data_IF_484519538287
#
_entry.id   IF_484519538287
#
_cell.length_a   1.000
_cell.length_b   1.000
_cell.length_c   1.000
_cell.angle_alpha   90.00
_cell.angle_beta   90.00
_cell.angle_gamma   90.00
#
_symmetry.space_group_name_H-M   'P 1'
#
loop_
_entity.id
_entity.type
_entity.pdbx_description
1 polymer ?
#
# COMPACT_ATOMS: atom_id res chain seq x y z
N UNK A 1 -28.63 45.90 -18.90
CA UNK A 1 -28.87 44.98 -18.31
C UNK A 1 -27.57 43.74 -18.40
N UNK A 2 -26.77 44.30 -18.33
CA UNK A 2 -25.28 43.82 -18.03
C UNK A 2 -24.30 43.73 -16.90
N UNK A 3 -24.72 44.92 -15.96
CA UNK A 3 -23.96 44.84 -14.90
C UNK A 3 -24.47 44.11 -13.55
N UNK A 4 -25.75 43.21 -13.58
CA UNK A 4 -26.07 42.51 -12.59
C UNK A 4 -25.43 41.28 -12.26
N UNK A 5 -25.11 40.87 -13.91
CA UNK A 5 -24.39 39.36 -13.79
C UNK A 5 -23.18 39.16 -13.72
N UNK A 6 -22.26 40.18 -13.49
CA UNK A 6 -20.97 40.51 -12.78
C UNK A 6 -20.68 40.67 -11.20
N UNK A 7 -21.78 41.08 -10.07
CA UNK A 7 -22.31 41.30 -9.20
C UNK A 7 -22.69 39.83 -8.56
N UNK A 8 -23.12 39.27 -9.53
CA UNK A 8 -23.28 37.68 -8.46
C UNK A 8 -22.36 36.73 -8.95
N UNK A 9 -21.56 37.01 -9.54
CA UNK A 9 -20.05 35.95 -9.97
C UNK A 9 -18.91 36.24 -8.74
N UNK A 10 -19.07 37.42 -8.22
CA UNK A 10 -18.05 38.52 -7.42
C UNK A 10 -18.34 37.71 -6.03
N UNK A 11 -19.71 37.60 -5.61
CA UNK A 11 -20.31 37.65 -4.40
C UNK A 11 -20.04 36.02 -4.04
N UNK A 12 -20.30 34.68 -5.09
CA UNK A 12 -19.98 33.65 -5.12
C UNK A 12 -18.76 32.84 -4.86
N UNK A 13 -17.44 33.78 -5.11
CA UNK A 13 -16.05 33.95 -5.08
C UNK A 13 -15.92 34.00 -3.56
N UNK A 14 -16.56 34.94 -2.92
CA UNK A 14 -15.31 35.32 -1.51
C UNK A 14 -16.73 34.44 -0.60
N UNK A 15 -17.47 33.65 -1.25
CA UNK A 15 -18.48 32.78 0.02
C UNK A 15 -17.45 31.27 0.09
N UNK A 16 -16.56 30.89 -0.60
CA UNK A 16 -16.01 29.57 -0.52
C UNK A 16 -15.36 29.71 -0.04
N UNK A 17 -14.32 30.69 1.03
CA UNK A 17 -13.28 30.34 2.07
C UNK A 17 -13.96 29.88 3.08
N UNK A 18 -13.39 28.38 2.82
CA UNK A 18 -13.20 27.26 3.91
C UNK A 18 -12.98 27.57 4.95
N UNK A 19 -14.00 27.75 6.05
CA UNK A 19 -14.28 27.92 7.20
C UNK A 19 -12.95 27.49 7.91
N UNK A 20 -11.98 27.62 7.51
CA UNK A 20 -10.30 27.14 9.10
C UNK A 20 -11.18 27.94 10.10
N UNK A 21 -10.90 26.90 10.86
CA UNK A 21 -10.98 26.51 12.74
C UNK A 21 -11.00 28.23 12.90
N UNK A 22 -11.83 28.74 13.84
CA UNK A 22 -11.32 29.80 14.35
C UNK A 22 -9.99 29.72 15.15
N UNK A 23 -9.39 30.75 15.79
CA UNK A 23 -8.28 30.81 16.66
C UNK A 23 -8.48 30.09 18.02
N UNK A 24 -8.02 29.18 18.52
CA UNK A 24 -8.22 28.78 20.09
C UNK A 24 -9.06 27.55 19.72
N UNK A 25 -9.66 26.82 18.45
CA UNK A 25 -10.28 25.56 18.41
C UNK A 25 -8.94 24.53 18.31
N UNK A 26 -9.36 23.30 18.68
CA UNK A 26 -8.38 22.26 18.60
C UNK A 26 -8.43 22.52 17.04
N UNK A 27 -7.22 21.47 16.58
CA UNK A 27 -6.50 21.35 15.31
C UNK A 27 -7.85 20.04 14.88
N UNK A 28 -7.97 20.10 13.73
CA UNK A 28 -9.07 19.56 13.17
C UNK A 28 -8.68 19.17 11.14
N UNK A 29 -9.58 18.27 10.55
CA UNK A 29 -9.27 18.23 8.96
C UNK A 29 -9.65 19.53 8.42
N UNK A 30 -10.12 20.70 8.98
CA UNK A 30 -10.28 22.09 8.09
C UNK A 30 -8.98 22.15 8.32
N UNK A 31 -8.39 22.50 8.82
CA UNK A 31 -6.75 22.63 9.33
C UNK A 31 -5.63 22.69 7.69
N UNK A 32 -5.85 20.90 7.74
CA UNK A 32 -5.48 20.62 6.25
C UNK A 32 -5.55 21.43 5.05
N UNK A 33 -4.15 21.77 4.90
CA UNK A 33 -3.70 22.37 3.49
C UNK A 33 -2.71 21.33 2.57
N UNK A 34 -3.90 20.94 1.07
CA UNK A 34 -3.28 19.91 0.33
C UNK A 34 -2.83 20.80 -0.85
N UNK A 35 -1.20 20.31 -1.12
CA UNK A 35 -0.59 21.41 -2.44
C UNK A 35 -1.17 20.97 -3.64
N UNK A 36 -1.66 19.35 -3.47
CA UNK A 36 -2.04 17.97 -4.85
C UNK A 36 -3.33 18.03 -4.71
N UNK A 37 -3.95 17.88 -5.85
CA UNK A 37 -5.69 17.73 -6.21
C UNK A 37 -5.48 16.01 -5.73
N UNK A 38 -6.85 15.56 -5.26
CA UNK A 38 -7.21 14.86 -5.15
C UNK A 38 -7.25 14.17 -3.93
N UNK A 39 -6.66 15.02 -2.58
CA UNK A 39 -6.32 14.77 -1.14
C UNK A 39 -7.45 15.37 -0.40
N UNK A 40 -7.99 14.85 0.61
CA UNK A 40 -8.86 15.11 1.61
C UNK A 40 -8.55 14.77 2.59
N UNK A 41 -9.05 15.29 4.20
CA UNK A 41 -9.03 14.81 5.34
C UNK A 41 -10.49 14.87 5.61
N UNK A 42 -10.67 13.20 6.54
CA UNK A 42 -11.96 13.19 7.09
C UNK A 42 -11.01 12.74 8.60
N UNK A 43 -11.93 12.65 9.47
CA UNK A 43 -11.62 11.91 11.40
C UNK A 43 -11.91 10.58 11.29
N UNK A 44 -10.92 9.91 11.21
CA UNK A 44 -10.68 8.39 11.61
C UNK A 44 -11.65 8.21 12.84
N UNK A 45 -10.70 8.36 13.65
CA UNK A 45 -11.04 8.03 14.95
C UNK A 45 -11.35 9.53 15.71
N UNK A 46 -12.69 9.94 16.50
CA UNK A 46 -12.88 11.26 17.27
C UNK A 46 -11.93 11.28 18.71
N UNK A 47 -12.09 12.43 18.60
CA UNK A 47 -11.22 12.83 20.10
C UNK A 47 -11.68 11.96 21.25
N UNK A 48 -11.03 10.88 21.99
CA UNK A 48 -11.49 10.27 23.45
C UNK A 48 -11.95 9.12 22.83
N UNK A 49 -12.52 8.42 21.61
CA UNK A 49 -12.49 6.91 21.43
C UNK A 49 -11.32 6.33 22.04
N UNK A 50 -11.46 5.28 22.59
CA UNK A 50 -10.49 4.18 22.47
C UNK A 50 -9.63 3.62 21.49
N UNK A 51 -8.62 4.58 21.20
CA UNK A 51 -7.94 4.03 19.99
C UNK A 51 -7.10 2.70 20.31
N UNK A 52 -7.39 1.79 19.62
CA UNK A 52 -7.23 -0.23 19.37
C UNK A 52 -4.90 0.59 19.43
N UNK A 53 -4.64 0.07 20.76
CA UNK A 53 -3.49 -0.15 20.93
C UNK A 53 -2.48 0.05 19.86
N UNK A 54 -2.82 -1.23 18.73
CA UNK A 54 -1.88 -1.99 18.09
C UNK A 54 -1.07 -0.85 16.84
N UNK A 55 -2.11 0.13 16.59
CA UNK A 55 -1.75 1.11 15.86
C UNK A 55 -0.11 1.86 16.73
N UNK A 56 -0.55 2.34 17.80
CA UNK A 56 0.17 3.00 18.53
C UNK A 56 1.79 2.51 19.16
N UNK A 57 1.83 0.68 18.85
CA UNK A 57 2.75 -0.07 19.56
C UNK A 57 3.77 -0.38 18.05
N UNK A 58 3.38 -0.32 17.06
CA UNK A 58 3.67 -1.01 15.76
C UNK A 58 3.70 0.79 14.32
N UNK A 59 4.47 1.13 14.66
CA UNK A 59 4.60 2.05 13.62
C UNK A 59 6.46 3.44 13.46
N UNK A 60 6.40 3.31 12.01
CA UNK A 60 7.43 4.60 12.07
C UNK A 60 7.10 5.50 11.54
N UNK A 61 7.44 6.84 11.53
CA UNK A 61 7.16 7.98 10.96
C UNK A 61 7.10 7.79 8.82
N UNK A 62 7.26 6.41 8.67
CA UNK A 62 7.63 6.16 7.58
C UNK A 62 6.33 4.97 6.82
N UNK A 63 6.01 4.94 5.85
CA UNK A 63 5.28 3.94 5.38
C UNK A 63 5.06 4.14 3.52
N UNK A 64 4.94 3.07 3.22
CA UNK A 64 4.76 2.74 1.84
C UNK A 64 3.17 2.76 0.97
N UNK A 65 2.88 3.56 0.27
CA UNK A 65 1.73 3.33 -0.41
C UNK A 65 1.85 2.30 -1.67
N UNK A 66 0.21 2.31 -1.67
CA UNK A 66 0.29 1.40 -2.93
C UNK A 66 0.41 1.28 -4.14
N UNK A 67 1.03 2.37 -3.96
CA UNK A 67 1.96 2.88 -5.37
C UNK A 67 3.17 2.73 -5.55
N UNK A 68 3.89 2.40 -4.10
CA UNK A 68 5.24 2.37 -3.66
C UNK A 68 6.30 3.29 -3.93
N UNK A 69 5.27 4.60 -3.73
CA UNK A 69 6.10 5.25 -2.92
C UNK A 69 6.00 5.52 -1.34
N UNK A 70 7.37 5.92 -0.73
CA UNK A 70 7.14 6.25 0.46
C UNK A 70 7.01 7.34 1.11
N UNK A 71 5.66 7.53 1.76
CA UNK A 71 5.42 8.72 2.82
C UNK A 71 5.89 8.69 4.08
N UNK A 72 6.47 10.12 4.53
CA UNK A 72 6.81 10.66 5.54
C UNK A 72 6.11 11.56 6.15
N UNK A 73 6.11 11.31 7.62
CA UNK A 73 4.98 12.50 8.07
C UNK A 73 6.08 13.12 9.50
N UNK A 74 6.50 14.16 8.47
CA UNK A 74 8.05 15.40 9.11
C UNK A 74 7.02 16.70 10.86
N UNK A 75 7.61 16.79 11.65
CA UNK A 75 6.97 17.84 12.29
C UNK A 75 8.45 18.69 12.08
N UNK A 76 8.05 20.24 11.66
CA UNK A 76 9.61 21.08 11.48
C UNK A 76 9.58 21.86 13.10
N UNK A 77 10.61 20.66 13.88
CA UNK A 77 10.86 21.38 15.01
C UNK A 77 12.57 21.94 14.95
N UNK A 78 13.32 21.75 13.96
CA UNK A 78 14.57 20.78 14.46
C UNK A 78 16.03 21.59 14.07
N UNK A 79 15.52 23.09 13.90
CA UNK A 79 17.30 23.85 13.78
C UNK A 79 17.01 25.20 14.25
N UNK A 80 15.66 25.87 14.86
CA UNK A 80 16.06 27.16 15.15
C UNK A 80 14.59 27.68 16.01
N UNK A 81 15.27 27.37 17.26
CA UNK A 81 14.58 28.28 18.86
C UNK A 81 13.88 29.36 18.27
N UNK A 82 13.49 30.12 17.28
CA UNK A 82 12.72 31.37 17.14
C UNK A 82 11.90 31.45 16.06
N UNK A 83 11.22 30.78 15.41
CA UNK A 83 10.37 31.07 14.44
C UNK A 83 9.09 30.12 14.77
N UNK A 84 8.08 30.40 15.63
CA UNK A 84 6.89 29.94 16.20
C UNK A 84 5.77 29.37 14.89
N UNK A 85 6.22 29.04 14.03
CA UNK A 85 5.42 28.21 13.24
C UNK A 85 5.76 26.58 13.09
N UNK A 86 5.04 25.64 14.33
CA UNK A 86 5.36 24.42 14.38
C UNK A 86 4.61 24.00 12.98
N UNK A 87 4.79 23.47 12.12
CA UNK A 87 4.40 22.47 11.06
C UNK A 87 4.27 21.40 10.99
N UNK A 88 3.59 20.61 10.44
CA UNK A 88 3.37 19.04 10.41
C UNK A 88 3.38 18.57 8.79
N UNK A 89 4.11 18.10 7.77
CA UNK A 89 4.33 18.17 6.58
C UNK A 89 3.86 16.70 6.07
N UNK A 90 2.85 16.10 5.22
CA UNK A 90 3.34 15.09 4.89
C UNK A 90 3.88 14.89 3.72
N UNK A 91 4.73 14.17 3.25
CA UNK A 91 5.78 14.20 2.23
C UNK A 91 6.08 12.93 1.24
N UNK A 92 5.37 12.70 0.29
CA UNK A 92 5.89 11.61 -0.59
C UNK A 92 7.30 11.07 -1.18
N UNK A 93 7.49 10.27 -1.39
CA UNK A 93 9.23 10.05 -2.05
C UNK A 93 8.93 8.86 -3.09
N UNK A 94 9.11 9.21 -4.21
CA UNK A 94 8.56 8.40 -5.25
C UNK A 94 9.80 7.83 -6.12
N UNK A 95 10.56 7.85 -5.29
CA UNK A 95 12.31 6.99 -5.63
C UNK A 95 12.92 7.70 -6.41
N UNK A 96 12.85 9.00 -6.66
CA UNK A 96 13.39 10.21 -7.33
C UNK A 96 13.17 11.75 -6.90
N UNK A 97 12.49 12.10 -6.79
CA UNK A 97 11.86 13.68 -6.04
C UNK A 97 10.73 13.21 -5.00
N UNK A 98 11.00 13.42 -3.88
CA UNK A 98 10.26 14.37 -2.85
C UNK A 98 9.18 15.49 -2.77
N UNK A 99 7.98 15.40 -2.58
CA UNK A 99 7.16 15.85 -3.00
C UNK A 99 6.48 16.52 -1.20
N UNK A 100 5.86 17.56 -1.17
CA UNK A 100 5.12 17.69 0.06
C UNK A 100 3.71 17.85 -0.36
N UNK A 101 2.62 16.25 0.17
CA UNK A 101 1.13 16.53 -0.46
C UNK A 101 0.45 17.49 0.33
N UNK A 102 0.47 17.82 1.86
CA UNK A 102 -0.38 18.49 2.26
C UNK A 102 0.57 18.94 3.52
N UNK A 103 0.21 19.88 4.46
CA UNK A 103 0.57 20.37 5.48
C UNK A 103 -0.68 20.83 6.87
N UNK A 104 -0.23 20.61 7.83
CA UNK A 104 -1.17 21.36 8.72
C UNK A 104 -0.15 22.19 9.77
N UNK A 105 -0.57 23.62 9.99
CA UNK A 105 -0.24 24.83 10.79
C UNK A 105 -0.18 24.96 12.48
N UNK A 106 0.50 24.32 12.96
CA UNK A 106 -0.13 24.74 14.81
C UNK A 106 -0.47 26.01 14.90
N UNK A 107 -1.13 26.27 15.92
CA UNK A 107 -1.40 27.72 15.78
C UNK A 107 -1.38 28.39 17.24
N UNK A 108 -0.79 29.49 17.79
CA UNK A 108 -0.78 29.94 18.69
C UNK A 108 -0.41 28.95 20.33
N UNK A 109 0.70 28.83 20.41
CA UNK A 109 1.66 28.25 21.34
C UNK A 109 0.59 26.15 21.49
N UNK A 110 0.11 25.93 20.45
CA UNK A 110 -0.31 24.75 20.44
C UNK A 110 0.66 23.96 20.01
N UNK A 111 1.76 22.81 20.56
CA UNK A 111 2.12 21.93 20.15
C UNK A 111 1.52 21.08 19.52
N UNK A 112 1.77 20.62 17.90
CA UNK A 112 1.66 19.11 17.74
C UNK A 112 2.71 18.03 18.11
N UNK A 113 2.03 17.40 19.41
CA UNK A 113 2.96 16.60 19.94
C UNK A 113 2.57 15.20 18.76
N UNK A 114 3.62 14.71 18.53
CA UNK A 114 4.00 13.36 18.10
C UNK A 114 3.39 12.88 19.12
N UNK A 115 2.49 11.87 18.70
CA UNK A 115 2.01 10.93 20.04
C UNK A 115 3.28 9.78 20.30
N UNK A 116 3.88 10.03 21.32
CA UNK A 116 4.72 9.88 22.17
C UNK A 116 5.12 10.36 23.32
N UNK A 117 4.05 10.97 23.97
CA UNK A 117 4.26 11.75 25.46
C UNK A 117 4.15 10.68 26.54
N UNK A 118 5.08 9.35 26.18
CA UNK A 118 5.66 8.47 27.06
C UNK A 118 7.08 9.14 27.16
N UNK A 119 7.59 10.13 28.27
CA UNK A 119 8.58 10.74 28.67
C UNK A 119 9.70 9.10 28.37
N UNK A 120 10.50 9.05 27.69
CA UNK A 120 11.40 7.92 27.29
C UNK A 120 12.11 7.60 26.15
N UNK A 121 12.48 8.52 25.22
CA UNK A 121 12.99 8.35 23.68
C UNK A 121 13.29 9.71 23.30
N UNK A 122 14.97 9.79 23.69
CA UNK A 122 15.50 10.98 23.34
C UNK A 122 14.86 11.95 22.61
N UNK A 123 14.89 13.12 22.80
CA UNK A 123 14.92 14.36 21.94
C UNK A 123 15.80 14.83 20.82
N UNK A 124 17.03 13.69 20.64
CA UNK A 124 17.87 13.64 19.53
C UNK A 124 18.00 12.39 18.22
N UNK A 125 16.27 12.15 18.15
CA UNK A 125 16.00 11.47 17.32
C UNK A 125 15.05 12.33 16.47
N UNK A 126 14.94 12.99 15.21
CA UNK A 126 14.34 13.42 14.32
C UNK A 126 13.10 12.54 14.10
N UNK A 127 12.71 11.33 14.46
CA UNK A 127 11.60 10.86 14.49
C UNK A 127 10.13 11.30 15.09
N UNK A 128 9.32 11.26 15.00
CA UNK A 128 8.23 11.64 15.44
C UNK A 128 7.72 9.99 15.64
N UNK A 129 7.91 9.58 16.87
CA UNK A 129 7.50 7.66 17.07
C UNK A 129 5.77 8.02 16.86
N UNK A 130 5.08 8.72 16.74
CA UNK A 130 3.86 8.67 15.98
C UNK A 130 3.46 7.27 14.89
N UNK A 131 3.45 6.59 14.98
CA UNK A 131 3.57 5.48 13.67
C UNK A 131 1.86 5.44 13.08
N UNK A 132 2.49 6.40 11.66
CA UNK A 132 1.38 6.53 10.51
C UNK A 132 1.19 5.07 10.36
N UNK A 133 0.31 5.23 10.17
CA UNK A 133 -0.68 3.78 9.18
C UNK A 133 -1.08 3.42 7.79
N UNK A 134 -0.69 3.00 6.46
CA UNK A 134 -1.45 2.83 5.68
C UNK A 134 -2.45 2.20 5.40
N UNK A 135 -3.82 2.42 5.48
CA UNK A 135 -5.01 1.32 4.84
C UNK A 135 -5.13 1.34 3.44
N UNK A 136 -3.76 0.30 2.84
CA UNK A 136 -4.03 0.29 2.04
C UNK A 136 -5.22 -0.27 0.75
N UNK A 137 -6.43 -0.56 1.63
CA UNK A 137 -7.34 -0.97 0.94
C UNK A 137 -8.33 -0.13 0.53
N UNK A 138 -8.22 0.78 1.77
CA UNK A 138 -9.09 2.45 0.90
C UNK A 138 -8.64 3.43 0.23
N UNK A 139 -7.13 3.40 0.54
CA UNK A 139 -6.16 4.29 -0.63
C UNK A 139 -6.19 5.58 0.50
N UNK A 140 -5.71 4.94 2.03
CA UNK A 140 -5.94 6.28 3.21
C UNK A 140 -4.86 6.36 4.06
N UNK A 141 -4.29 7.25 4.10
CA UNK A 141 -2.76 7.57 5.45
C UNK A 141 -3.81 8.01 6.67
N UNK A 142 -3.46 7.39 7.75
CA UNK A 142 -3.81 7.51 8.79
C UNK A 142 -2.91 8.12 9.73
N UNK A 143 -2.95 9.43 10.29
CA UNK A 143 -2.21 10.49 11.18
C UNK A 143 -2.46 10.51 12.05
N UNK A 144 -1.69 10.39 13.40
CA UNK A 144 -2.43 10.53 15.05
C UNK A 144 -1.39 12.09 15.50
N UNK A 145 -2.73 12.51 15.52
CA UNK A 145 -2.28 14.33 16.01
C UNK A 145 -2.77 14.46 17.24
N UNK A 146 -2.24 15.39 18.05
CA UNK A 146 -2.40 16.44 18.95
C UNK A 146 -2.88 17.85 19.35
N UNK A 147 -3.62 17.95 19.87
CA UNK A 147 -3.67 19.62 19.81
C UNK A 147 -5.08 19.54 20.83
N UNK A 148 -4.30 20.50 21.71
CA UNK A 148 -4.74 21.05 22.94
C UNK A 148 -4.74 20.36 24.16
N UNK A 149 -4.02 19.10 24.07
CA UNK A 149 -4.30 18.33 24.98
C UNK A 149 -4.79 16.45 24.62
N UNK A 150 -5.46 16.85 23.19
CA UNK A 150 -6.75 16.30 22.72
C UNK A 150 -5.79 15.73 21.76
N UNK A 151 -6.12 13.79 21.89
CA UNK A 151 -5.71 13.54 20.61
C UNK A 151 -6.52 13.08 19.72
N UNK A 152 -6.11 12.64 18.34
CA UNK A 152 -7.48 12.59 17.63
C UNK A 152 -6.32 11.58 15.85
N UNK A 153 -7.22 11.00 15.37
CA UNK A 153 -6.10 10.07 14.24
C UNK A 153 -6.62 10.61 12.72
N UNK A 154 -6.13 11.60 11.84
CA UNK A 154 -6.43 12.06 10.37
C UNK A 154 -6.69 11.21 9.72
N UNK A 155 -7.30 11.06 8.72
CA UNK A 155 -7.70 10.17 7.66
C UNK A 155 -7.09 10.99 6.58
N UNK A 156 -6.42 11.16 5.81
CA UNK A 156 -5.34 11.59 4.87
C UNK A 156 -5.83 10.52 3.44
N UNK A 157 -7.13 11.08 3.00
CA UNK A 157 -7.66 9.53 1.70
C UNK A 157 -6.73 10.42 -0.12
N UNK A 158 -7.40 9.76 -0.80
CA UNK A 158 -6.79 10.03 -2.03
C UNK A 158 -5.76 9.29 -2.65
N UNK A 159 -4.98 8.52 -1.98
CA UNK A 159 -4.32 7.86 -2.19
C UNK A 159 -5.19 6.67 -3.47
N UNK A 160 -4.43 6.23 -3.97
CA UNK A 160 -4.47 5.00 -5.07
C UNK A 160 -4.78 3.65 -3.93
N UNK A 161 -6.13 3.31 -4.15
CA UNK A 161 -6.78 1.60 -3.43
C UNK A 161 -5.89 1.00 -4.05
N UNK A 162 -5.67 -0.48 -3.56
CA UNK A 162 -4.60 -1.42 -3.50
C UNK A 162 -5.57 -1.98 -5.11
N UNK A 163 -6.95 -1.78 -4.57
CA UNK A 163 -7.55 -2.53 -5.95
C UNK A 163 -7.36 -1.62 -7.54
N UNK A 164 -7.69 -0.43 -7.24
CA UNK A 164 -6.82 0.34 -8.39
C UNK A 164 -5.61 0.03 -8.73
N UNK A 165 -4.95 0.10 -8.09
CA UNK A 165 -3.32 -0.60 -8.52
C UNK A 165 -3.43 -2.09 -9.01
N UNK A 166 -4.34 -2.99 -8.67
CA UNK A 166 -4.40 -3.99 -9.22
C UNK A 166 -5.20 -4.35 -10.77
N UNK A 167 -5.88 -3.09 -10.65
CA UNK A 167 -6.70 -3.25 -11.95
C UNK A 167 -6.21 -2.56 -13.12
N UNK A 168 -4.98 -1.51 -12.31
CA UNK A 168 -3.58 -0.74 -13.75
C UNK A 168 -2.62 -1.57 -13.30
N UNK A 169 -2.43 -2.86 -13.38
CA UNK A 169 -1.45 -3.28 -13.53
C UNK A 169 -1.25 -4.06 -14.57
N UNK A 170 -0.76 -3.73 -15.73
CA UNK A 170 -0.56 -4.83 -16.88
C UNK A 170 0.59 -5.01 -16.52
N UNK A 171 1.18 -6.36 -16.11
CA UNK A 171 2.15 -7.00 -16.08
C UNK A 171 2.90 -6.71 -17.49
N UNK A 172 4.38 -6.06 -17.75
CA UNK A 172 4.67 -5.60 -19.36
C UNK A 172 5.39 -6.74 -19.57
N UNK A 173 5.25 -7.79 -19.47
CA UNK A 173 6.03 -8.62 -19.63
C UNK A 173 5.31 -10.00 -20.68
N UNK A 174 5.96 -10.47 -21.61
CA UNK A 174 5.19 -11.56 -22.35
C UNK A 174 5.59 -12.93 -21.88
N UNK A 175 6.67 -12.76 -20.50
CA UNK A 175 7.43 -13.42 -19.82
C UNK A 175 7.10 -13.58 -18.02
N UNK A 176 6.64 -14.48 -17.51
CA UNK A 176 6.80 -14.69 -16.49
C UNK A 176 8.27 -14.99 -15.94
N UNK A 177 8.76 -14.76 -14.64
CA UNK A 177 9.56 -15.02 -14.24
C UNK A 177 10.09 -14.86 -13.03
N UNK A 178 10.81 -16.03 -12.44
CA UNK A 178 10.59 -16.50 -10.46
C UNK A 178 12.14 -17.05 -10.69
N UNK A 179 12.42 -17.09 -9.32
CA UNK A 179 13.45 -17.46 -8.92
C UNK A 179 13.41 -19.03 -8.14
N UNK A 180 14.09 -20.01 -8.58
CA UNK A 180 14.07 -21.44 -7.65
C UNK A 180 13.99 -21.10 -6.68
N UNK A 181 13.72 -21.11 -5.60
CA UNK A 181 13.65 -21.25 -3.70
C UNK A 181 14.77 -22.70 -3.49
N UNK A 182 15.10 -21.90 -2.31
CA UNK A 182 16.39 -22.84 -2.00
C UNK A 182 15.42 -24.75 -1.57
N UNK A 183 14.43 -24.35 -1.09
CA UNK A 183 13.33 -25.47 -0.87
C UNK A 183 12.07 -25.57 -1.38
N UNK A 184 12.00 -26.16 -2.50
CA UNK A 184 10.84 -25.84 -3.40
C UNK A 184 9.38 -26.97 -2.80
N UNK A 185 8.83 -26.11 -2.54
CA UNK A 185 7.28 -26.66 -2.09
C UNK A 185 7.69 -27.59 -0.88
N UNK A 186 8.57 -27.34 -0.20
CA UNK A 186 9.21 -28.67 1.24
C UNK A 186 10.07 -29.56 0.11
N UNK A 187 10.46 -29.58 -0.80
CA UNK A 187 11.36 -30.47 -1.40
C UNK A 187 12.57 -30.00 -1.42
N UNK A 188 13.66 -31.02 -1.52
CA UNK A 188 14.78 -30.90 -1.62
C UNK A 188 15.54 -30.50 -2.26
N UNK A 189 14.58 -30.38 -3.99
CA UNK A 189 15.38 -29.57 -5.26
C UNK A 189 13.87 -29.52 -6.46
N UNK A 190 14.06 -29.62 -7.39
CA UNK A 190 13.15 -29.05 -8.45
C UNK A 190 13.76 -30.33 -9.89
N UNK A 191 13.17 -30.91 -10.61
CA UNK A 191 13.41 -31.37 -11.67
C UNK A 191 13.31 -30.43 -12.57
N UNK A 192 11.55 -30.22 -12.41
CA UNK A 192 11.18 -29.02 -13.39
C UNK A 192 10.17 -28.51 -12.88
N UNK A 193 9.69 -27.58 -13.23
CA UNK A 193 8.19 -27.16 -13.23
C UNK A 193 6.87 -26.91 -13.68
N UNK A 194 5.63 -26.71 -13.77
CA UNK A 194 4.65 -26.59 -14.37
C UNK A 194 3.99 -25.32 -14.32
N UNK A 195 3.86 -24.57 -15.19
CA UNK A 195 2.86 -23.49 -14.77
C UNK A 195 1.52 -23.38 -15.18
N UNK A 196 0.45 -22.99 -14.14
CA UNK A 196 -0.74 -23.09 -14.87
C UNK A 196 -1.22 -21.47 -14.85
N UNK A 197 -2.04 -21.27 -15.68
CA UNK A 197 -2.95 -20.20 -15.27
C UNK A 197 -5.00 -20.28 -15.41
N UNK A 198 -5.11 -19.37 -14.42
CA UNK A 198 -6.92 -19.48 -14.50
C UNK A 198 -6.84 -17.57 -14.17
N UNK A 199 -8.69 -18.01 -14.55
CA UNK A 199 -9.52 -16.83 -14.15
C UNK A 199 -9.41 -16.17 -12.47
N UNK A 200 -8.70 -14.89 -12.33
CA UNK A 200 -9.10 -14.43 -10.57
C UNK A 200 -10.35 -14.98 -10.17
N UNK A 201 -11.37 -14.89 -10.91
CA UNK A 201 -13.19 -14.83 -9.99
C UNK A 201 -13.06 -16.37 -9.67
N UNK A 202 -11.80 -17.29 -10.25
CA UNK A 202 -12.21 -18.41 -9.79
C UNK A 202 -11.00 -19.07 -8.89
N UNK A 203 -9.68 -18.08 -8.53
CA UNK A 203 -9.03 -18.50 -7.62
C UNK A 203 -9.39 -19.64 -6.38
N UNK A 204 -8.77 -20.62 -5.92
CA UNK A 204 -9.02 -21.37 -5.35
C UNK A 204 -9.38 -22.55 -6.01
N UNK A 205 -9.97 -22.78 -7.01
CA UNK A 205 -10.50 -23.59 -8.38
C UNK A 205 -9.55 -24.29 -8.64
N UNK A 206 -8.81 -24.79 -8.07
CA UNK A 206 -7.28 -25.30 -8.93
C UNK A 206 -7.45 -26.11 -10.21
N UNK A 207 -8.63 -26.76 -9.96
CA UNK A 207 -9.32 -27.97 -11.26
C UNK A 207 -9.46 -26.43 -12.48
N UNK A 208 -9.40 -25.79 -12.15
CA UNK A 208 -9.94 -24.90 -13.54
C UNK A 208 -8.96 -24.45 -14.01
N UNK A 209 -7.57 -24.35 -13.73
CA UNK A 209 -6.72 -24.13 -13.97
C UNK A 209 -6.19 -24.50 -15.05
N UNK A 210 -5.52 -23.59 -15.93
CA UNK A 210 -4.55 -24.11 -17.69
C UNK A 210 -3.75 -24.19 -17.67
N UNK A 211 -3.17 -25.66 -17.96
CA UNK A 211 -1.47 -25.75 -18.54
C UNK A 211 -0.81 -24.14 -19.28
N UNK A 212 -0.31 -22.92 -19.01
CA UNK A 212 0.65 -22.59 -19.62
C UNK A 212 1.72 -22.48 -20.01
N UNK A 213 3.26 -23.29 -19.35
CA UNK A 213 4.02 -24.08 -19.41
C UNK A 213 4.50 -25.36 -18.78
N UNK A 214 4.60 -26.54 -19.38
CA UNK A 214 5.23 -27.55 -18.51
C UNK A 214 6.72 -27.98 -18.79
N UNK A 215 7.23 -28.60 -17.97
CA UNK A 215 8.50 -29.40 -17.67
C UNK A 215 9.47 -28.01 -17.92
N UNK A 216 9.08 -27.39 -17.14
CA UNK A 216 10.33 -25.94 -17.23
C UNK A 216 10.97 -25.87 -16.25
N UNK A 217 13.06 -25.88 -16.46
CA UNK A 217 13.12 -25.88 -17.77
C UNK A 217 13.10 -27.63 -18.18
N UNK A 218 13.85 -27.49 -19.45
CA UNK A 218 13.79 -29.19 -19.80
C UNK A 218 14.87 -30.10 -18.86
N UNK A 219 16.30 -29.29 -18.37
CA UNK A 219 17.25 -30.12 -17.42
C UNK A 219 16.64 -29.34 -15.85
N UNK A 220 17.18 -30.39 -14.59
CA UNK A 220 16.84 -30.16 -13.34
C UNK A 220 17.51 -28.14 -13.21
N UNK A 221 16.85 -27.68 -12.44
CA UNK A 221 17.62 -26.29 -12.34
C UNK A 221 18.08 -26.10 -10.72
N UNK A 222 19.09 -25.40 -10.32
CA UNK A 222 19.87 -25.07 -9.38
C UNK A 222 18.72 -24.64 -8.53
N UNK A 223 19.19 -24.30 -7.60
CA UNK A 223 19.05 -22.97 -6.50
C UNK A 223 19.38 -21.80 -6.94
N UNK A 224 18.33 -21.26 -6.63
CA UNK A 224 18.54 -20.25 -7.19
C UNK A 224 18.82 -18.60 -8.75
N UNK A 225 18.65 -20.19 -10.03
CA UNK A 225 17.95 -20.04 -11.01
C UNK A 225 17.01 -19.28 -11.02
N UNK A 226 17.50 -18.26 -12.30
CA UNK A 226 16.06 -17.25 -12.74
C UNK A 226 15.24 -18.30 -14.34
N UNK A 227 14.15 -18.72 -13.91
CA UNK A 227 13.61 -19.36 -14.86
C UNK A 227 12.36 -18.27 -15.28
N UNK A 228 12.78 -19.00 -16.65
CA UNK A 228 11.12 -17.57 -17.67
C UNK A 228 10.59 -18.65 -18.33
N UNK A 229 8.94 -17.91 -18.30
CA UNK A 229 7.56 -18.79 -18.62
C UNK A 229 6.79 -17.82 -20.04
N UNK A 230 6.73 -18.37 -21.27
CA UNK A 230 5.99 -17.28 -21.89
C UNK A 230 4.58 -16.83 -21.56
N UNK A 231 4.31 -15.78 -21.40
CA UNK A 231 3.02 -15.35 -21.31
C UNK A 231 2.53 -14.92 -22.30
N UNK A 232 1.34 -16.09 -23.01
CA UNK A 232 1.06 -16.20 -23.99
C UNK A 232 -0.51 -15.80 -23.81
N UNK A 233 -0.98 -15.24 -22.50
CA UNK A 233 -2.54 -15.40 -22.75
C UNK A 233 -2.66 -13.47 -23.05
N UNK A 234 -3.44 -12.77 -23.61
CA UNK A 234 -4.20 -11.84 -23.90
C UNK A 234 -4.66 -10.98 -22.64
N UNK A 235 -4.10 -9.68 -23.19
CA UNK A 235 -4.51 -8.65 -21.95
C UNK A 235 -6.34 -9.07 -21.27
N UNK A 236 -6.16 -9.35 -19.88
CA UNK A 236 -7.31 -8.81 -19.77
C UNK A 236 -8.15 -8.18 -19.75
N UNK A 237 -9.28 -8.39 -19.87
CA UNK A 237 -10.48 -7.25 -19.91
C UNK A 237 -10.61 -6.06 -18.65
N UNK A 238 -11.28 -5.11 -18.56
CA UNK A 238 -11.34 -4.29 -17.06
C UNK A 238 -12.21 -5.23 -16.54
N UNK A 239 -11.79 -5.21 -15.20
CA UNK A 239 -12.62 -6.37 -14.45
C UNK A 239 -11.76 -7.41 -14.05
N UNK A 240 -11.21 -7.61 -15.11
CA UNK A 240 -10.98 -9.51 -14.97
C UNK A 240 -9.29 -9.57 -14.64
N UNK A 241 -9.27 -10.49 -13.99
CA UNK A 241 -7.51 -10.66 -14.29
C UNK A 241 -7.23 -12.51 -14.25
N UNK A 242 -5.74 -12.79 -14.60
CA UNK A 242 -5.70 -14.27 -14.30
C UNK A 242 -4.55 -14.51 -13.01
N UNK A 243 -5.13 -15.45 -12.51
CA UNK A 243 -3.86 -16.01 -11.54
C UNK A 243 -2.59 -17.02 -12.24
N UNK A 244 -1.53 -16.82 -11.87
CA UNK A 244 -0.62 -17.96 -12.05
C UNK A 244 -0.04 -19.16 -10.92
N UNK A 245 -0.31 -20.18 -10.75
CA UNK A 245 0.38 -21.10 -10.36
C UNK A 245 1.42 -21.92 -10.78
N UNK A 246 2.57 -22.21 -10.30
CA UNK A 246 4.00 -22.85 -10.65
C UNK A 246 3.48 -23.85 -9.29
N UNK A 247 3.77 -25.61 -10.05
CA UNK A 247 3.72 -26.47 -9.52
C UNK A 247 5.51 -27.07 -9.40
N UNK A 248 5.94 -27.60 -8.62
CA UNK A 248 7.02 -28.31 -8.78
C UNK A 248 7.13 -29.75 -8.54
N UNK A 249 8.09 -30.75 -9.54
CA UNK A 249 8.28 -31.70 -9.55
C UNK A 249 9.74 -31.96 -8.99
N UNK A 250 10.08 -32.69 -8.22
CA UNK A 250 11.06 -33.62 -7.66
C UNK A 250 10.44 -35.03 -7.55
N UNK A 251 11.85 -36.21 -7.96
CA UNK A 251 11.82 -37.08 -8.00
C UNK A 251 10.49 -38.15 -7.75
N UNK A 252 9.67 -37.85 -9.15
CA UNK A 252 8.38 -38.07 -9.72
C UNK A 252 7.00 -37.46 -8.26
N UNK A 253 7.76 -37.00 -7.32
CA UNK A 253 6.66 -35.86 -6.38
C UNK A 253 6.46 -34.41 -7.00
N UNK A 254 5.01 -34.05 -7.47
CA UNK A 254 4.94 -32.77 -7.66
C UNK A 254 3.84 -32.25 -6.24
N UNK A 255 4.29 -31.02 -6.02
CA UNK A 255 3.80 -30.06 -5.57
C UNK A 255 3.43 -28.94 -5.53
N UNK A 256 2.24 -28.02 -5.21
CA UNK A 256 2.23 -26.60 -5.72
C UNK A 256 1.48 -25.80 -4.52
N UNK A 257 2.10 -24.61 -4.08
CA UNK A 257 1.57 -23.79 -3.11
C UNK A 257 1.68 -24.29 -1.84
N UNK A 258 1.95 -23.58 -0.86
CA UNK A 258 1.99 -23.70 0.65
C UNK A 258 0.57 -23.90 1.21
N UNK A 259 0.50 -24.81 2.44
CA UNK A 259 -0.43 -25.39 3.39
C UNK A 259 0.32 -25.32 4.44
N UNK A 260 -0.26 -25.21 5.81
CA UNK A 260 0.37 -24.92 6.99
C UNK A 260 -0.54 -26.20 7.10
N UNK A 261 0.00 -27.74 7.67
CA UNK A 261 -0.43 -28.44 8.64
C UNK A 261 0.28 -28.92 9.72
N UNK A 262 -0.41 -29.12 10.73
CA UNK A 262 0.35 -29.37 12.48
C UNK A 262 1.36 -28.71 11.96
N UNK A 263 1.49 -27.27 11.79
CA UNK A 263 3.02 -26.04 12.34
C UNK A 263 4.13 -26.33 11.10
N UNK A 264 3.60 -27.55 10.29
CA UNK A 264 4.53 -27.14 9.00
C UNK A 264 4.37 -27.25 7.92
N UNK A 265 4.94 -26.07 7.00
CA UNK A 265 4.44 -25.96 5.91
C UNK A 265 4.81 -26.80 4.38
N UNK A 266 4.13 -27.43 4.20
CA UNK A 266 3.93 -28.26 2.98
C UNK A 266 3.66 -27.48 1.36
N UNK A 267 3.88 -28.25 0.63
CA UNK A 267 3.07 -28.48 -0.50
C UNK A 267 1.43 -29.31 -0.94
N UNK A 268 0.75 -28.49 -1.35
CA UNK A 268 -0.31 -29.05 -1.74
C UNK A 268 -0.33 -29.95 -2.48
N UNK A 269 -1.61 -30.76 -2.80
CA UNK A 269 -2.02 -32.19 -3.24
C UNK A 269 -1.53 -31.55 -4.81
N UNK A 270 -0.89 -32.30 -5.44
CA UNK A 270 -1.42 -31.75 -7.51
C UNK A 270 -2.62 -32.54 -7.63
N UNK A 271 -3.32 -33.52 -7.49
CA UNK A 271 -3.97 -33.98 -7.82
C UNK A 271 -5.45 -33.35 -8.24
N UNK A 272 -5.53 -31.86 -7.90
CA UNK A 272 -6.57 -31.19 -8.00
C UNK A 272 -5.93 -30.00 -8.96
N UNK A 273 -4.82 -30.20 -9.34
CA UNK A 273 -4.42 -29.68 -10.54
C UNK A 273 -4.29 -30.25 -12.11
N UNK A 274 -5.03 -30.00 -12.58
CA UNK A 274 -5.06 -30.17 -14.10
C UNK A 274 -3.88 -31.35 -15.13
N UNK A 275 -3.82 -32.14 -15.68
CA UNK A 275 -2.58 -32.47 -16.34
C UNK A 275 -2.04 -31.29 -17.11
N UNK A 276 -0.87 -30.98 -17.05
CA UNK A 276 -0.26 -29.66 -17.40
C UNK A 276 0.54 -30.45 -19.13
N UNK A 277 -0.82 -30.41 -20.20
CA UNK A 277 -0.41 -30.76 -21.35
C UNK A 277 -0.04 -29.24 -22.01
N UNK A 278 1.16 -29.40 -22.44
CA UNK A 278 1.73 -28.14 -23.48
C UNK A 278 0.60 -28.29 -23.99
N UNK A 279 -0.41 -27.55 -24.65
CA UNK A 279 -1.31 -27.27 -25.62
C UNK A 279 -0.37 -27.21 -27.27
N UNK A 280 -0.48 -28.33 -28.10
CA UNK A 280 -0.37 -28.84 -28.93
C UNK A 280 -0.05 -27.53 -30.11
N UNK A 281 0.79 -27.10 -30.22
CA UNK A 281 0.41 -25.67 -31.30
C UNK A 281 -0.55 -26.06 -32.40
N UNK A 282 -1.36 -25.54 -33.34
CA UNK A 282 -1.86 -26.54 -33.97
C UNK A 282 -1.43 -25.92 -35.16
#
# INVERSE_FOLDING_TARGET
MKLVALLGIVVLVAALGAWASEPGQPLDCSDWVFLQPGYSCGVYSPFGAAISRPMHQRGANRVIDNAGALITVVGSNDSYPQLLNDYVEVRRYNGLTETVIGFVQTRGGDHIVGIDGEAGIGYDSPELAGGIEFDAVNGRLLVPLASSGRRWIAAIDGFAKLLDIFETYTPSTSTLSFRVPAIPEGMGGADYFDTYWGDLSTVGSWWQAHGLQCHCPAAPPARGDYLTVPDTLPTPQPGHGYYYVTATTYQGQTRYGRKTSGGMLSGRDPAVLPACASEITP
#
